data_IF_049818939441
#
_entry.id   IF_049818939441
#
_cell.length_a   1.000
_cell.length_b   1.000
_cell.length_c   1.000
_cell.angle_alpha   90.00
_cell.angle_beta   90.00
_cell.angle_gamma   90.00
#
_symmetry.space_group_name_H-M   'P 1'
#
loop_
_entity.id
_entity.type
_entity.pdbx_description
1 polymer ?
#
# COMPACT_ATOMS: atom_id res chain seq x y z
N UNK A 1 20.71 -9.89 6.89
CA UNK A 1 19.55 -9.57 6.78
C UNK A 1 18.32 -10.46 5.49
N UNK A 2 17.59 -11.54 5.99
CA UNK A 2 16.80 -12.04 5.05
C UNK A 2 15.66 -11.49 4.88
N UNK A 3 15.51 -10.68 3.25
CA UNK A 3 13.83 -9.98 2.70
C UNK A 3 12.91 -11.13 1.98
N UNK A 4 12.08 -10.45 1.89
CA UNK A 4 10.49 -11.20 1.18
C UNK A 4 10.24 -10.34 0.30
N UNK A 5 9.97 -10.65 -0.93
CA UNK A 5 9.19 -9.52 -2.24
C UNK A 5 8.02 -10.62 -2.27
N UNK A 6 6.66 -9.83 -2.09
CA UNK A 6 5.36 -10.26 -2.15
C UNK A 6 5.35 -9.83 -3.46
N UNK A 7 4.22 -10.26 -4.04
CA UNK A 7 3.38 -10.07 -6.12
C UNK A 7 2.45 -10.59 -5.42
N UNK A 8 1.20 -10.44 -5.74
CA UNK A 8 0.25 -10.50 -5.70
C UNK A 8 -0.83 -9.41 -6.98
N UNK A 9 -1.93 -9.38 -7.27
CA UNK A 9 -3.07 -9.12 -8.29
C UNK A 9 -3.68 -8.27 -7.37
N UNK A 10 -3.41 -6.60 -7.31
CA UNK A 10 -4.66 -6.22 -6.41
C UNK A 10 -6.15 -6.29 -7.66
N UNK A 11 -6.98 -6.00 -5.94
CA UNK A 11 -8.58 -6.30 -6.60
C UNK A 11 -9.07 -5.30 -6.22
N UNK A 12 -10.38 -4.83 -6.37
CA UNK A 12 -10.98 -3.75 -6.41
C UNK A 12 -11.71 -3.48 -4.41
N UNK A 13 -11.28 -4.54 -3.94
CA UNK A 13 -11.85 -4.66 -2.42
C UNK A 13 -10.67 -4.63 -1.82
N UNK A 14 -11.08 -3.40 -0.84
CA UNK A 14 -9.28 -3.16 0.24
C UNK A 14 -9.21 -4.43 0.92
N UNK A 15 -10.66 -5.03 1.57
CA UNK A 15 -10.65 -6.03 2.32
C UNK A 15 -9.54 -7.51 1.97
N UNK A 16 -10.01 -7.54 0.69
CA UNK A 16 -9.17 -8.83 0.06
C UNK A 16 -8.07 -8.84 0.18
N UNK A 17 -7.50 -7.24 -0.27
CA UNK A 17 -6.01 -6.72 -0.30
C UNK A 17 -5.48 -7.26 0.84
N UNK A 18 -6.28 -6.32 1.65
CA UNK A 18 -5.18 -6.24 2.92
C UNK A 18 -5.08 -7.65 3.80
N UNK A 19 -6.02 -8.50 3.56
CA UNK A 19 -6.12 -10.31 3.82
C UNK A 19 -4.75 -10.78 3.34
N UNK A 20 -4.52 -10.36 2.05
CA UNK A 20 -3.81 -10.76 1.10
C UNK A 20 -2.38 -10.62 1.79
N UNK A 21 -1.91 -8.74 2.08
CA UNK A 21 -1.05 -8.18 2.69
C UNK A 21 -0.49 -9.00 3.82
N UNK A 22 -1.50 -9.24 5.03
CA UNK A 22 -1.37 -9.93 6.00
C UNK A 22 -0.76 -11.32 6.16
N UNK A 23 -1.25 -12.41 5.26
CA UNK A 23 -1.08 -13.80 4.67
C UNK A 23 0.47 -13.20 4.23
N UNK A 24 0.98 -12.18 3.04
CA UNK A 24 2.54 -12.10 3.43
C UNK A 24 3.22 -11.87 4.02
N UNK A 25 3.00 -11.32 5.17
CA UNK A 25 3.24 -10.63 6.40
C UNK A 25 3.90 -12.24 6.82
N UNK A 26 2.76 -12.80 7.02
CA UNK A 26 2.91 -14.36 8.28
C UNK A 26 3.75 -15.00 7.45
N UNK A 27 3.68 -15.25 6.31
CA UNK A 27 4.64 -16.10 4.96
C UNK A 27 5.70 -15.62 5.45
N UNK A 28 6.24 -14.32 5.38
CA UNK A 28 7.62 -13.57 5.82
C UNK A 28 8.14 -13.94 7.00
N UNK A 29 7.50 -13.76 8.10
CA UNK A 29 7.87 -13.92 9.22
C UNK A 29 8.03 -15.60 9.38
N UNK A 30 7.18 -16.33 9.29
CA UNK A 30 7.47 -17.78 9.31
C UNK A 30 8.97 -18.20 8.52
N UNK A 31 8.93 -17.39 7.53
CA UNK A 31 10.30 -17.48 6.69
C UNK A 31 11.96 -17.22 7.38
N UNK A 32 11.65 -16.00 8.90
CA UNK A 32 12.54 -15.30 9.28
C UNK A 32 12.93 -14.16 8.39
N UNK A 33 11.85 -14.04 7.26
CA UNK A 33 12.64 -12.53 6.96
C UNK A 33 12.44 -11.37 7.94
N UNK A 34 13.20 -10.31 7.93
CA UNK A 34 12.99 -8.77 8.61
C UNK A 34 12.86 -7.85 7.98
N UNK A 35 12.55 -7.99 6.72
CA UNK A 35 11.78 -6.95 5.67
C UNK A 35 10.84 -7.79 4.92
N UNK A 36 9.49 -7.29 4.95
CA UNK A 36 9.09 -7.53 3.69
C UNK A 36 8.92 -6.63 2.51
N UNK A 37 8.94 -6.73 1.36
CA UNK A 37 8.18 -5.16 0.53
C UNK A 37 7.43 -6.08 -0.59
N UNK A 38 6.22 -5.26 -0.22
CA UNK A 38 4.99 -5.61 -1.18
C UNK A 38 4.94 -4.55 -2.50
N UNK A 39 4.10 -4.33 -3.42
CA UNK A 39 4.11 -3.96 -4.26
C UNK A 39 3.30 -2.09 -4.13
N UNK A 40 3.34 -1.83 -5.19
CA UNK A 40 2.90 -0.31 -4.87
C UNK A 40 1.19 -0.74 -5.48
N UNK A 41 0.65 0.47 -4.53
CA UNK A 41 -0.52 0.86 -4.75
C UNK A 41 -1.61 -0.37 -4.03
N UNK A 42 -0.80 -1.09 -2.88
CA UNK A 42 -1.94 -2.42 -2.51
C UNK A 42 -3.43 -2.54 -2.02
N UNK A 43 -3.62 -1.31 -2.02
CA UNK A 43 -5.14 -0.50 -1.05
C UNK A 43 -5.99 -1.48 -2.23
N UNK A 44 -6.62 -0.90 -3.18
CA UNK A 44 -7.33 -1.69 -4.28
C UNK A 44 -7.20 -0.76 -5.95
N UNK A 45 -7.68 -1.72 -6.42
CA UNK A 45 -7.30 -1.56 -7.94
C UNK A 45 -8.49 -1.55 -8.86
N UNK A 46 -9.01 -0.96 -10.03
CA UNK A 46 -10.31 -1.82 -10.43
C UNK A 46 -9.73 -0.93 -11.95
N UNK A 47 -9.26 -1.99 -13.04
CA UNK A 47 -8.70 -2.33 -14.14
C UNK A 47 -9.91 -1.16 -15.08
N UNK A 48 -11.05 -1.45 -15.05
CA UNK A 48 -11.98 -1.12 -15.50
C UNK A 48 -12.93 0.21 -15.45
N UNK A 49 -12.36 1.18 -14.69
CA UNK A 49 -11.97 1.76 -13.73
C UNK A 49 -11.34 2.74 -13.10
N UNK A 50 -10.64 4.02 -14.23
CA UNK A 50 -9.50 4.58 -13.99
C UNK A 50 -9.68 4.89 -12.66
N UNK A 51 -11.15 5.96 -12.51
CA UNK A 51 -11.38 6.82 -11.37
C UNK A 51 -11.22 6.41 -10.17
N UNK A 52 -11.48 4.76 -9.86
CA UNK A 52 -11.80 3.93 -8.80
C UNK A 52 -10.80 4.50 -7.50
N UNK A 53 -9.50 4.70 -8.47
CA UNK A 53 -8.49 5.02 -7.24
C UNK A 53 -8.92 6.67 -6.24
N UNK A 54 -10.12 6.83 -6.99
CA UNK A 54 -10.21 8.35 -5.97
C UNK A 54 -11.11 7.97 -4.72
N UNK A 55 -12.08 6.92 -5.25
CA UNK A 55 -13.16 6.37 -4.33
C UNK A 55 -12.56 5.31 -3.58
N UNK A 56 -11.72 4.84 -3.52
CA UNK A 56 -10.64 3.83 -3.11
C UNK A 56 -10.19 3.97 -1.99
N UNK A 57 -9.63 5.71 -1.62
CA UNK A 57 -8.24 6.10 -1.17
C UNK A 57 -9.02 6.31 -0.31
N UNK A 58 -7.68 6.01 1.17
CA UNK A 58 -7.78 6.12 2.40
C UNK A 58 -6.87 6.91 2.76
N UNK A 59 -7.07 7.74 4.05
CA UNK A 59 -6.33 8.25 4.69
C UNK A 59 -5.43 7.32 5.39
N UNK A 60 -3.81 7.85 6.01
CA UNK A 60 -3.28 6.71 6.61
C UNK A 60 -3.61 6.17 8.00
N UNK A 61 -4.34 6.91 8.27
CA UNK A 61 -5.62 6.43 9.70
C UNK A 61 -6.55 5.60 9.70
N UNK A 62 -6.63 5.39 8.22
CA UNK A 62 -8.07 4.67 7.64
C UNK A 62 -8.07 3.17 7.92
N UNK A 63 -8.76 2.30 7.48
CA UNK A 63 -9.34 1.26 8.22
C UNK A 63 -8.42 0.07 7.46
N UNK A 64 -8.18 0.31 6.23
CA UNK A 64 -7.14 -0.63 5.44
C UNK A 64 -5.58 -0.77 6.44
N UNK A 65 -5.23 0.56 6.47
CA UNK A 65 -3.82 0.79 7.47
C UNK A 65 -3.80 0.18 9.04
N UNK A 66 -5.58 0.71 9.56
CA UNK A 66 -5.34 -0.06 10.86
C UNK A 66 -5.46 -1.50 11.15
N UNK A 67 -5.81 -2.19 9.91
CA UNK A 67 -6.09 -3.77 10.07
C UNK A 67 -4.62 -3.79 9.84
N UNK A 68 -3.66 -3.57 8.80
CA UNK A 68 -1.83 -3.83 8.30
C UNK A 68 -1.52 -3.37 9.78
N UNK A 69 -1.95 -2.36 10.50
CA UNK A 69 -1.01 -1.70 11.56
C UNK A 69 -0.85 -2.96 12.84
N UNK A 70 -2.52 -3.36 12.87
CA UNK A 70 -2.70 -4.68 13.81
C UNK A 70 -1.86 -5.65 13.73
N UNK A 71 -2.03 -6.41 12.35
CA UNK A 71 -0.96 -7.69 12.22
C UNK A 71 0.51 -7.21 12.60
N UNK A 72 0.57 -6.11 12.09
CA UNK A 72 2.08 -5.62 12.37
C UNK A 72 2.84 -5.48 14.16
N UNK A 73 1.87 -5.63 15.28
CA UNK A 73 1.79 -5.74 16.42
C UNK A 73 3.07 -6.80 16.90
N UNK A 74 2.79 -7.97 16.30
CA UNK A 74 3.12 -9.55 16.57
C UNK A 74 4.40 -9.52 16.87
N UNK A 75 4.99 -9.10 16.06
CA UNK A 75 6.41 -9.65 15.51
C UNK A 75 7.32 -8.52 15.40
N UNK A 76 8.62 -8.42 15.20
CA UNK A 76 9.86 -7.79 14.61
C UNK A 76 9.71 -7.66 13.05
N UNK A 77 8.94 -7.70 12.38
CA UNK A 77 8.44 -7.47 10.69
C UNK A 77 8.79 -6.01 10.28
N UNK A 78 9.58 -5.92 9.41
CA UNK A 78 9.47 -4.48 8.73
C UNK A 78 8.97 -4.48 7.55
N UNK A 79 7.91 -3.81 7.07
CA UNK A 79 6.55 -3.86 5.82
C UNK A 79 6.75 -2.78 4.84
N UNK A 80 7.08 -2.72 3.64
CA UNK A 80 7.13 -1.58 2.57
C UNK A 80 5.98 -1.67 1.72
N UNK A 81 5.18 -0.95 1.34
CA UNK A 81 4.28 -0.96 0.36
C UNK A 81 3.61 0.55 0.21
N UNK A 82 3.03 0.58 -0.96
CA UNK A 82 2.48 2.13 -0.99
C UNK A 82 0.83 1.97 -1.19
N UNK A 83 -0.02 2.93 -0.87
CA UNK A 83 -1.28 3.45 -0.35
C UNK A 83 -1.78 5.28 -1.17
N UNK A 84 -3.33 5.13 -1.88
CA UNK A 84 -3.11 6.37 -2.32
C UNK A 84 -3.91 6.71 -1.55
N UNK A 85 -3.37 8.15 -0.59
CA UNK A 85 -3.67 8.51 0.22
C UNK A 85 -5.04 10.14 -0.36
N UNK A 86 -6.05 9.97 0.05
CA UNK A 86 -6.75 11.00 -0.57
C UNK A 86 -6.48 12.51 -0.07
N UNK A 87 -6.74 13.98 -0.81
CA UNK A 87 -6.47 14.96 -0.58
C UNK A 87 -7.35 15.85 -1.42
N UNK A 88 -7.26 17.28 -0.49
CA UNK A 88 -8.27 18.06 -0.57
C UNK A 88 -8.74 18.46 -1.89
N UNK A 89 -7.99 18.40 -3.03
CA UNK A 89 -8.47 18.91 -4.16
C UNK A 89 -8.59 18.03 -4.95
N UNK A 90 -9.50 16.81 -4.77
CA UNK A 90 -10.16 15.27 -5.10
C UNK A 90 -8.92 14.84 -6.35
N UNK A 91 -7.69 14.71 -5.70
CA UNK A 91 -7.06 14.15 -6.59
C UNK A 91 -6.39 12.95 -5.03
N UNK A 92 -5.04 11.91 -5.41
CA UNK A 92 -4.69 10.85 -4.02
C UNK A 92 -3.36 11.85 -4.12
N UNK A 93 -2.57 11.18 -3.53
CA UNK A 93 -0.81 11.09 -2.89
C UNK A 93 -0.84 9.64 -3.35
N UNK A 94 -0.15 9.14 -4.05
CA UNK A 94 0.89 7.90 -3.81
C UNK A 94 1.95 7.43 -2.68
N UNK A 95 1.59 7.38 -1.55
CA UNK A 95 2.15 7.13 -0.38
C UNK A 95 2.98 5.87 -0.03
N UNK A 96 3.91 5.93 -0.63
CA UNK A 96 5.23 5.03 0.63
C UNK A 96 4.73 5.04 2.08
N UNK A 97 5.00 3.77 2.40
CA UNK A 97 4.78 3.64 3.80
C UNK A 97 5.49 2.77 4.17
N UNK A 98 6.36 2.83 5.55
CA UNK A 98 7.25 1.78 6.17
C UNK A 98 6.48 1.75 7.43
N UNK A 99 6.17 -0.07 7.55
CA UNK A 99 4.98 0.04 9.44
C UNK A 99 6.50 -1.18 9.96
N UNK A 100 6.23 -0.77 11.29
CA UNK A 100 7.14 -1.94 12.24
C UNK A 100 6.38 -1.46 13.48
N UNK A 101 6.23 -2.89 14.82
CA UNK A 101 5.61 -2.54 15.47
C UNK A 101 3.89 -1.67 16.01
N UNK A 102 3.02 -1.88 14.66
CA UNK A 102 2.03 -1.36 14.70
C UNK A 102 2.18 0.27 14.54
N UNK A 103 3.24 0.55 13.91
CA UNK A 103 3.70 2.10 14.26
C UNK A 103 4.04 2.06 12.55
N UNK A 104 3.61 3.35 11.70
CA UNK A 104 4.07 3.76 10.64
C UNK A 104 5.83 4.92 10.72
N UNK A 105 6.70 4.12 10.80
CA UNK A 105 8.18 4.61 10.98
C UNK A 105 8.77 5.29 10.12
N UNK A 106 8.46 4.97 8.53
CA UNK A 106 8.61 6.35 7.89
C UNK A 106 7.24 6.44 6.69
N UNK A 107 7.57 7.42 5.71
CA UNK A 107 6.63 7.50 4.63
C UNK A 107 7.41 8.48 3.55
N UNK A 108 6.76 8.31 2.41
CA UNK A 108 7.14 9.19 1.05
C UNK A 108 6.12 9.23 0.39
N UNK A 109 6.02 10.52 -0.27
CA UNK A 109 5.44 10.76 -1.24
C UNK A 109 5.58 10.78 -2.74
N UNK A 110 5.19 10.43 -3.70
CA UNK A 110 6.10 10.05 -5.12
C UNK A 110 6.04 11.46 -5.55
N UNK A 111 7.50 11.68 -5.78
CA UNK A 111 7.52 12.87 -6.56
C UNK A 111 7.89 12.76 -7.92
N UNK A 112 7.80 11.65 -8.73
CA UNK A 112 7.56 11.72 -10.23
C UNK A 112 6.95 10.98 -10.52
N UNK A 113 5.64 11.22 -11.15
CA UNK A 113 4.40 10.63 -11.58
C UNK A 113 4.87 9.80 -12.88
N UNK A 114 4.14 8.66 -13.26
CA UNK A 114 4.00 7.93 -14.32
C UNK A 114 3.38 8.83 -15.83
N UNK A 115 3.85 9.90 -15.98
CA UNK A 115 2.72 10.26 -17.51
C UNK A 115 3.79 9.55 -18.72
N UNK A 116 3.28 8.61 -18.99
CA UNK A 116 4.15 8.26 -20.47
C UNK A 116 2.56 7.00 -21.03
N UNK A 117 3.25 6.89 -22.56
CA UNK A 117 2.74 6.34 -23.28
C UNK A 117 0.77 6.66 -23.10
N UNK A 118 0.43 5.57 -22.43
CA UNK A 118 -1.35 6.00 -22.63
C UNK A 118 -1.61 6.36 -21.66
N UNK A 119 -0.78 6.61 -20.42
CA UNK A 119 -0.99 6.16 -18.95
C UNK A 119 -0.73 7.77 -18.54
N UNK A 120 -2.11 8.23 -17.74
CA UNK A 120 -1.27 9.60 -17.50
C UNK A 120 -1.54 9.98 -16.15
N UNK A 121 -0.68 9.16 -14.92
CA UNK A 121 -1.09 9.19 -13.63
C UNK A 121 -1.38 10.27 -12.79
N UNK A 122 -1.16 11.17 -13.61
CA UNK A 122 -1.41 12.93 -12.87
C UNK A 122 -2.58 13.74 -13.07
N UNK A 123 -3.67 12.85 -13.68
CA UNK A 123 -5.23 13.23 -13.85
C UNK A 123 -5.82 13.25 -12.38
N UNK A 124 -5.07 11.98 -11.75
CA UNK A 124 -6.07 11.60 -10.23
C UNK A 124 -4.96 11.60 -9.32
N UNK A 125 -3.63 11.83 -9.67
CA UNK A 125 -2.35 11.81 -8.02
C UNK A 125 -1.73 12.68 -8.42
N UNK A 126 -1.64 13.32 -7.13
CA UNK A 126 -0.67 14.65 -7.34
C UNK A 126 0.72 13.99 -7.09
N UNK A 127 2.12 14.77 -7.16
CA UNK A 127 3.07 14.64 -6.70
C UNK A 127 3.63 15.03 -5.55
#
# INVERSE_FOLDING_TARGET
MKVALGQFEVVADWQDNAERCIEFMRQAEASGAKLLVLPEAVLARDITDPMAILSSAQPLDGPFMRYILAESCTEILTTVFTINVPVSDGKVVNTLVVIRNGEIIASYEKLHLYDAFSVQESLTVNP
#
